data_IF_791424475097
#
_entry.id   IF_791424475097
#
_cell.length_a   1.000
_cell.length_b   1.000
_cell.length_c   1.000
_cell.angle_alpha   90.00
_cell.angle_beta   90.00
_cell.angle_gamma   90.00
#
_symmetry.space_group_name_H-M   'P 1'
#
loop_
_entity.id
_entity.type
_entity.pdbx_description
1 polymer ?
#
# COMPACT_ATOMS: atom_id res chain seq x y z
N UNK A 1 9.14 -16.04 0.38
CA UNK A 1 7.60 -16.38 0.63
C UNK A 1 7.32 -14.47 0.97
N UNK A 2 6.80 -13.81 0.10
CA UNK A 2 6.64 -12.73 0.43
C UNK A 2 5.73 -12.90 2.25
N UNK A 3 6.36 -12.66 3.42
CA UNK A 3 5.93 -13.13 5.08
C UNK A 3 4.74 -12.30 5.34
N UNK A 4 3.62 -13.04 5.51
CA UNK A 4 1.79 -12.40 6.24
C UNK A 4 2.80 -11.68 7.11
N UNK A 5 2.39 -10.53 7.40
CA UNK A 5 1.99 -9.77 8.65
C UNK A 5 2.03 -10.60 9.81
N UNK A 6 2.66 -10.61 10.75
CA UNK A 6 2.19 -11.64 12.13
C UNK A 6 0.74 -11.30 12.98
N UNK A 7 -0.43 -12.10 13.39
CA UNK A 7 -0.93 -11.70 13.87
C UNK A 7 -1.36 -10.52 15.02
N UNK A 8 -0.33 -10.15 15.56
CA UNK A 8 0.24 -9.31 16.78
C UNK A 8 0.43 -8.26 16.06
N UNK A 9 0.82 -7.91 14.85
CA UNK A 9 1.41 -6.85 13.75
C UNK A 9 0.15 -6.12 13.29
N UNK A 10 -0.39 -7.16 12.69
CA UNK A 10 -1.83 -6.75 12.29
C UNK A 10 -3.16 -6.54 13.43
N UNK A 11 -2.90 -6.91 14.28
CA UNK A 11 -3.76 -6.33 15.83
C UNK A 11 -3.22 -4.61 16.03
N UNK A 12 -2.17 -4.57 16.39
CA UNK A 12 -1.42 -2.90 16.77
C UNK A 12 -1.58 -2.10 15.38
N UNK A 13 -1.64 -2.50 14.30
CA UNK A 13 -1.62 -1.38 13.23
C UNK A 13 -3.25 -1.16 12.75
N UNK A 14 -4.16 -2.22 13.43
CA UNK A 14 -5.73 -2.01 13.62
C UNK A 14 -5.94 -1.12 14.44
N UNK A 15 -5.29 -1.46 15.73
CA UNK A 15 -5.48 -0.27 16.76
C UNK A 15 -4.92 1.18 16.49
N UNK A 16 -3.92 1.31 16.19
CA UNK A 16 -3.32 2.45 15.39
C UNK A 16 -4.49 3.15 14.93
N UNK A 17 -4.84 2.30 13.37
CA UNK A 17 -5.35 3.33 12.56
C UNK A 17 -7.23 3.47 13.66
N UNK A 18 -7.75 2.44 14.15
CA UNK A 18 -9.02 3.03 15.02
C UNK A 18 -8.83 4.32 15.37
N UNK A 19 -7.52 4.42 16.37
CA UNK A 19 -7.34 5.58 16.65
C UNK A 19 -7.23 7.12 16.26
N UNK A 20 -6.12 6.61 15.05
CA UNK A 20 -6.43 7.72 13.95
C UNK A 20 -7.65 8.18 13.30
N UNK A 21 -8.68 7.50 12.88
CA UNK A 21 -10.36 7.71 12.73
C UNK A 21 -11.00 8.84 13.52
N UNK A 22 -10.65 7.92 14.94
CA UNK A 22 -11.81 8.29 16.07
C UNK A 22 -11.15 10.06 15.99
N UNK A 23 -9.72 10.36 15.74
CA UNK A 23 -9.36 11.66 15.86
C UNK A 23 -9.65 12.27 13.85
N UNK A 24 -10.24 11.78 13.59
CA UNK A 24 -10.76 12.37 12.19
C UNK A 24 -9.18 12.71 11.17
N UNK A 25 -8.07 11.72 11.52
CA UNK A 25 -6.91 11.83 10.64
C UNK A 25 -7.07 10.70 9.21
N UNK A 26 -6.84 10.91 8.60
CA UNK A 26 -6.68 10.01 7.39
C UNK A 26 -5.92 8.87 7.41
N UNK A 27 -6.20 7.92 6.93
CA UNK A 27 -5.49 6.52 7.36
C UNK A 27 -5.33 5.66 5.89
N UNK A 28 -4.45 5.39 5.33
CA UNK A 28 -3.72 4.84 3.85
C UNK A 28 -2.63 3.53 4.37
N UNK A 29 -2.62 2.96 3.48
CA UNK A 29 -1.44 1.63 3.88
C UNK A 29 -0.95 1.55 2.27
N UNK A 30 0.65 1.32 2.25
CA UNK A 30 1.57 1.32 1.63
C UNK A 30 2.32 -0.58 1.47
N UNK A 31 1.76 -1.34 0.30
CA UNK A 31 2.36 -2.30 0.17
C UNK A 31 3.42 -2.73 -0.26
N UNK A 32 4.07 -2.43 0.64
CA UNK A 32 5.65 -2.58 -0.39
C UNK A 32 6.38 -3.93 -0.68
N UNK A 33 7.38 -3.72 -1.43
CA UNK A 33 8.06 -4.88 -1.99
C UNK A 33 6.82 -6.39 -3.25
N UNK A 34 6.20 -5.45 -3.76
CA UNK A 34 5.34 -6.70 -4.56
C UNK A 34 5.80 -7.34 -5.30
N UNK A 35 7.14 -7.28 -6.19
CA UNK A 35 7.95 -8.03 -6.79
C UNK A 35 8.73 -8.68 -6.20
N UNK A 36 9.08 -9.07 -4.77
CA UNK A 36 9.62 -10.38 -4.18
C UNK A 36 8.43 -11.01 -4.05
N UNK A 37 7.07 -10.81 -3.90
CA UNK A 37 5.76 -11.31 -3.37
C UNK A 37 5.08 -11.87 -4.96
N UNK A 38 5.60 -11.51 -6.28
CA UNK A 38 4.82 -11.66 -6.83
C UNK A 38 5.76 -12.21 -8.44
N UNK A 39 6.30 -13.07 -8.96
CA UNK A 39 6.88 -13.73 -10.32
C UNK A 39 6.36 -12.63 -11.19
N UNK A 40 4.74 -12.80 -11.01
CA UNK A 40 4.92 -11.88 -12.95
C UNK A 40 4.87 -10.39 -12.43
N UNK A 41 4.73 -9.88 -11.04
CA UNK A 41 5.00 -8.77 -11.03
C UNK A 41 6.74 -8.21 -10.97
N UNK A 42 7.65 -9.32 -10.82
CA UNK A 42 8.79 -9.46 -10.80
C UNK A 42 9.19 -9.24 -12.26
N UNK A 43 8.41 -9.61 -13.17
CA UNK A 43 9.01 -10.00 -14.42
C UNK A 43 8.71 -8.17 -15.09
N UNK A 44 7.44 -7.72 -14.81
CA UNK A 44 6.88 -6.72 -15.12
C UNK A 44 5.60 -5.91 -14.75
N UNK A 45 6.12 -4.66 -13.72
CA UNK A 45 5.90 -3.99 -12.79
C UNK A 45 4.24 -3.48 -12.95
N UNK A 46 4.21 -3.29 -14.45
CA UNK A 46 2.90 -3.37 -14.90
C UNK A 46 1.86 -4.59 -14.55
N UNK A 47 2.02 -5.90 -14.47
CA UNK A 47 1.11 -6.23 -14.13
C UNK A 47 0.14 -6.43 -12.41
N UNK A 48 1.19 -5.56 -11.48
CA UNK A 48 0.52 -5.21 -10.51
C UNK A 48 -1.29 -4.89 -10.16
N UNK A 49 -1.40 -4.32 -11.34
CA UNK A 49 -3.16 -4.42 -11.43
C UNK A 49 -3.49 -5.71 -11.97
N UNK A 50 -2.97 -6.72 -12.78
CA UNK A 50 -3.45 -7.71 -13.07
C UNK A 50 -3.32 -9.28 -12.77
N UNK A 51 -1.99 -9.04 -11.75
CA UNK A 51 -1.75 -9.92 -11.21
C UNK A 51 -2.61 -10.60 -9.94
N UNK A 52 -3.08 -11.64 -10.41
CA UNK A 52 -4.53 -12.08 -8.92
C UNK A 52 -4.19 -12.05 -7.93
N UNK A 53 -2.66 -12.73 -7.43
CA UNK A 53 -1.79 -12.69 -6.02
C UNK A 53 -1.68 -11.39 -5.71
N UNK A 54 -1.70 -10.25 -6.02
CA UNK A 54 -1.70 -9.17 -5.33
C UNK A 54 -3.07 -8.55 -5.04
N UNK A 55 -4.13 -8.87 -6.00
CA UNK A 55 -5.61 -8.56 -5.33
C UNK A 55 -5.83 -9.28 -4.62
N UNK A 56 -5.40 -10.57 -4.37
CA UNK A 56 -5.80 -11.02 -3.09
C UNK A 56 -5.09 -11.12 -1.73
N UNK A 57 -3.76 -10.29 -1.97
CA UNK A 57 -3.00 -9.83 -0.87
C UNK A 57 -3.60 -8.70 -0.42
N UNK A 58 -4.10 -7.36 -1.30
CA UNK A 58 -4.93 -6.08 -1.48
C UNK A 58 -6.40 -6.49 -0.16
N UNK A 59 -6.90 -7.66 -0.84
CA UNK A 59 -8.25 -8.26 0.01
C UNK A 59 -7.97 -8.58 1.16
N UNK A 60 -6.71 -9.21 1.78
CA UNK A 60 -6.52 -10.03 2.84
C UNK A 60 -5.71 -8.68 3.92
N UNK A 61 -4.95 -7.86 3.11
CA UNK A 61 -4.55 -6.55 4.10
C UNK A 61 -5.88 -5.47 4.22
N UNK A 62 -6.87 -5.09 3.24
CA UNK A 62 -8.34 -4.68 3.26
C UNK A 62 -8.63 -5.29 5.05
N UNK A 63 -9.08 -6.28 4.89
CA UNK A 63 -9.98 -7.57 5.62
C UNK A 63 -9.06 -6.75 7.04
N UNK A 64 -7.45 -7.77 7.27
CA UNK A 64 -6.74 -7.28 8.49
C UNK A 64 -6.79 -5.88 8.83
N UNK A 65 -6.68 -4.89 8.30
CA UNK A 65 -6.25 -3.63 8.85
C UNK A 65 -7.91 -2.92 8.97
N UNK A 66 -9.13 -3.20 8.29
CA UNK A 66 -10.02 -2.68 8.37
C UNK A 66 -9.87 -1.90 6.71
N UNK A 67 -9.43 -1.49 6.39
CA UNK A 67 -9.28 -0.50 5.57
C UNK A 67 -9.81 -0.73 4.01
N UNK A 68 -10.88 0.29 2.99
CA UNK A 68 -11.08 0.03 2.08
C UNK A 68 -9.62 -0.20 0.64
N UNK A 69 -10.21 -0.64 0.09
CA UNK A 69 -8.89 -1.45 -1.28
C UNK A 69 -8.63 -0.27 -1.90
N UNK A 70 -9.48 0.93 -1.60
CA UNK A 70 -9.04 1.86 -2.62
C UNK A 70 -7.52 3.08 -1.79
N UNK A 71 -7.77 2.46 -0.53
CA UNK A 71 -6.52 3.09 0.66
C UNK A 71 -5.64 1.91 0.73
N UNK A 72 -5.26 1.41 -0.05
CA UNK A 72 -4.26 0.31 -0.24
C UNK A 72 -3.61 0.77 -1.63
N UNK A 73 -2.28 0.50 -1.46
CA UNK A 73 -1.19 1.34 -2.32
C UNK A 73 -0.09 0.20 -2.54
N UNK A 74 0.52 -0.79 -3.93
CA UNK A 74 1.07 -1.60 -4.15
C UNK A 74 2.16 -0.69 -4.60
N UNK A 75 3.27 -0.99 -4.30
CA UNK A 75 4.49 -0.16 -4.40
C UNK A 75 6.02 -0.82 -4.22
N UNK A 76 6.65 -1.28 -5.73
CA UNK A 76 7.60 -1.65 -5.94
C UNK A 76 9.04 -1.06 -5.04
N UNK A 77 9.84 -1.51 -4.08
CA UNK A 77 10.91 -0.61 -3.92
C UNK A 77 12.26 -0.84 -4.56
N UNK A 78 12.82 0.74 -4.92
CA UNK A 78 14.35 0.43 -4.77
C UNK A 78 14.94 0.08 -4.03
N UNK A 79 16.10 -0.73 -4.07
CA UNK A 79 16.81 -1.67 -2.73
C UNK A 79 18.25 -1.84 -3.77
N UNK A 80 18.66 -2.43 -4.70
CA UNK A 80 19.44 -2.38 -5.60
C UNK A 80 19.91 -1.77 -6.71
N UNK A 81 18.84 -0.87 -7.50
CA UNK A 81 18.86 -0.75 -8.72
C UNK A 81 19.59 0.97 -8.56
N UNK A 82 20.03 1.43 -9.30
CA UNK A 82 20.81 2.33 -9.20
C UNK A 82 20.02 3.56 -10.10
N UNK A 83 18.99 3.09 -11.12
CA UNK A 83 18.62 4.24 -12.01
C UNK A 83 17.10 3.82 -11.55
N UNK A 84 16.11 4.96 -11.93
CA UNK A 84 15.09 5.01 -11.87
C UNK A 84 14.23 4.12 -13.01
N UNK A 85 13.08 3.71 -12.75
CA UNK A 85 12.05 3.27 -13.80
C UNK A 85 10.78 3.61 -13.45
N UNK A 86 9.90 4.20 -14.75
CA UNK A 86 9.09 4.93 -15.03
C UNK A 86 7.71 4.35 -14.38
N UNK A 87 8.01 2.91 -14.56
CA UNK A 87 7.10 2.05 -14.15
C UNK A 87 6.89 1.83 -12.75
N UNK A 88 7.73 1.58 -11.60
CA UNK A 88 7.83 1.94 -10.39
C UNK A 88 7.72 3.39 -9.63
N UNK A 89 8.03 4.33 -10.74
CA UNK A 89 8.16 5.52 -9.96
C UNK A 89 6.28 6.26 -10.48
N UNK A 90 5.91 5.54 -11.59
CA UNK A 90 4.07 5.67 -11.44
C UNK A 90 3.36 5.28 -10.11
N UNK A 91 4.37 4.23 -9.54
CA UNK A 91 3.67 3.57 -8.63
C UNK A 91 3.77 4.26 -7.22
N UNK A 92 4.88 5.02 -6.55
CA UNK A 92 5.42 5.72 -5.99
C UNK A 92 4.91 6.98 -5.96
N UNK A 93 4.72 7.79 -7.09
CA UNK A 93 4.22 8.81 -7.31
C UNK A 93 2.96 8.85 -6.98
N UNK A 94 1.91 7.83 -7.49
CA UNK A 94 0.56 7.22 -7.13
C UNK A 94 0.39 7.58 -5.86
N UNK A 95 1.03 7.01 -4.97
CA UNK A 95 0.98 6.62 -3.80
C UNK A 95 0.80 8.18 -2.85
N UNK A 96 2.27 8.12 -3.38
CA UNK A 96 2.10 9.86 -2.69
C UNK A 96 1.42 10.92 -2.27
N UNK A 97 0.77 11.16 -4.18
CA UNK A 97 -0.24 12.09 -4.51
C UNK A 97 -1.19 12.03 -3.86
N UNK A 98 -1.45 10.44 -3.77
CA UNK A 98 -2.81 10.37 -2.58
C UNK A 98 -2.68 10.18 -1.56
N UNK A 99 -1.80 10.17 -0.56
CA UNK A 99 -1.24 10.87 0.84
C UNK A 99 -1.15 12.74 1.05
N UNK A 100 -1.27 13.22 0.05
CA UNK A 100 -0.65 14.77 -0.38
C UNK A 100 -2.26 14.98 -0.73
N UNK A 101 -3.09 14.49 -1.45
CA UNK A 101 -4.27 14.87 -1.35
C UNK A 101 -5.42 14.87 -0.30
N UNK A 102 -4.98 13.63 0.22
CA UNK A 102 -5.87 13.53 1.59
C UNK A 102 -5.77 14.27 2.67
N UNK A 103 -3.53 14.43 3.13
CA UNK A 103 -3.58 15.38 3.49
C UNK A 103 -4.19 16.68 3.23
N UNK A 104 -4.52 17.53 2.04
CA UNK A 104 -5.04 18.29 1.45
C UNK A 104 -6.43 18.50 2.13
N UNK A 105 -7.14 17.72 1.85
CA UNK A 105 -8.71 17.39 2.04
C UNK A 105 -9.06 17.29 3.67
N UNK A 106 -8.34 16.60 4.71
CA UNK A 106 -8.10 17.15 5.51
C UNK A 106 -8.19 18.71 6.50
N UNK A 107 -7.03 19.39 5.77
CA UNK A 107 -6.42 20.29 6.41
C UNK A 107 -7.72 21.37 5.86
N UNK A 108 -8.13 21.33 4.49
CA UNK A 108 -9.41 22.30 3.83
C UNK A 108 -10.62 21.65 5.00
N UNK A 109 -10.58 20.82 5.70
CA UNK A 109 -12.01 20.16 6.58
C UNK A 109 -11.67 20.39 7.78
N UNK A 110 -10.57 21.37 8.62
CA UNK A 110 -10.76 21.49 9.22
C UNK A 110 -11.00 23.03 10.18
#
# INVERSE_FOLDING_TARGET
TATALSNESKKKMREVRLAARDLGIPELAVLTKIDEACPEVSSDVKNVCKSKYIKEMLDKVSVDLGLQPNCIFPVKNYITEMETNDEVDTLILSAMKRIIDFGEDFVNEL
#
